data_IF_335875167563
#
_entry.id   IF_335875167563
#
_cell.length_a   1.000
_cell.length_b   1.000
_cell.length_c   1.000
_cell.angle_alpha   90.00
_cell.angle_beta   90.00
_cell.angle_gamma   90.00
#
_symmetry.space_group_name_H-M   'P 1'
#
loop_
_entity.id
_entity.type
_entity.pdbx_description
1 polymer ?
#
# COMPACT_ATOMS: atom_id res chain seq x y z
N UNK A 1 -21.56 9.26 -9.13
CA UNK A 1 -21.94 7.95 -8.01
C UNK A 1 -20.61 8.71 -6.43
N UNK A 2 -20.88 8.30 -5.11
CA UNK A 2 -20.52 8.46 -3.99
C UNK A 2 -19.69 7.10 -3.70
N UNK A 3 -18.25 7.40 -3.94
CA UNK A 3 -17.03 6.48 -3.36
C UNK A 3 -17.45 5.66 -2.45
N UNK A 4 -17.37 4.58 -2.22
CA UNK A 4 -17.02 3.55 -0.63
C UNK A 4 -15.99 4.13 -0.29
N UNK A 5 -15.79 4.11 1.06
CA UNK A 5 -14.98 4.38 2.23
C UNK A 5 -15.10 3.47 2.79
N UNK A 6 -13.67 2.56 2.74
CA UNK A 6 -12.81 1.12 3.57
C UNK A 6 -11.88 1.41 4.03
N UNK A 7 -11.67 0.23 4.76
CA UNK A 7 -10.71 0.15 5.71
C UNK A 7 -9.32 -0.27 4.73
N UNK A 8 -8.64 0.34 5.03
CA UNK A 8 -6.77 0.01 4.53
C UNK A 8 -7.02 1.34 2.91
N UNK A 9 -8.04 2.01 2.67
CA UNK A 9 -7.02 3.12 1.62
C UNK A 9 -6.80 4.37 2.22
N UNK A 10 -5.88 4.71 1.03
CA UNK A 10 -5.06 5.72 1.90
C UNK A 10 -5.47 7.19 0.64
N UNK A 11 -5.57 8.22 1.59
CA UNK A 11 -6.42 9.46 1.05
C UNK A 11 -4.81 10.69 1.34
N UNK A 12 -4.31 11.13 -0.26
CA UNK A 12 -4.00 12.51 0.02
C UNK A 12 -5.25 13.67 0.68
N UNK A 13 -4.74 14.62 1.33
CA UNK A 13 -5.71 15.39 2.09
C UNK A 13 -5.09 17.09 1.04
N UNK A 14 -5.83 17.68 0.11
CA UNK A 14 -6.00 18.35 -0.50
C UNK A 14 -6.79 20.34 -0.19
N UNK A 15 -7.21 19.75 0.99
CA UNK A 15 -7.71 21.15 1.69
C UNK A 15 -6.58 22.43 1.86
N UNK A 16 -6.89 22.93 1.26
CA UNK A 16 -5.74 24.56 1.01
C UNK A 16 -5.13 24.73 2.24
N UNK A 17 -5.11 24.39 3.24
CA UNK A 17 -3.96 24.67 4.61
C UNK A 17 -3.52 23.70 4.31
N UNK A 18 -3.46 22.06 3.75
CA UNK A 18 -3.17 20.93 4.14
C UNK A 18 -2.18 20.41 2.58
N UNK A 19 -2.80 21.09 1.24
CA UNK A 19 -1.97 20.68 0.23
C UNK A 19 -0.20 20.46 0.00
N UNK A 20 -0.22 21.71 0.45
CA UNK A 20 1.64 22.10 0.55
C UNK A 20 2.08 21.10 2.10
N UNK A 21 1.25 20.53 2.68
CA UNK A 21 1.92 19.35 3.85
C UNK A 21 1.81 17.83 3.55
N UNK A 22 1.46 17.84 2.03
CA UNK A 22 1.25 16.42 1.58
C UNK A 22 0.86 14.76 2.46
N UNK A 23 -0.16 15.35 3.61
CA UNK A 23 -0.95 14.75 4.34
C UNK A 23 -1.65 13.72 4.18
N UNK A 24 -0.96 12.51 4.02
CA UNK A 24 -1.56 10.83 4.14
C UNK A 24 -2.49 10.83 4.73
N UNK A 25 -3.39 10.26 4.82
CA UNK A 25 -4.66 9.38 5.58
C UNK A 25 -4.68 7.90 5.19
N UNK A 26 -4.22 7.01 6.34
CA UNK A 26 -4.46 5.89 6.18
C UNK A 26 -6.00 5.60 6.62
N UNK A 27 -7.15 4.91 6.46
CA UNK A 27 -8.03 4.92 6.87
C UNK A 27 -8.06 3.21 7.64
N UNK A 28 -8.24 3.27 9.36
CA UNK A 28 -8.20 2.11 9.95
C UNK A 28 -9.52 1.56 10.73
N UNK A 29 -11.02 2.20 10.49
CA UNK A 29 -11.53 2.18 10.79
C UNK A 29 -12.92 2.74 10.04
N UNK A 30 -13.85 2.34 9.69
CA UNK A 30 -14.99 3.04 9.28
C UNK A 30 -16.27 2.68 9.88
N UNK A 31 -16.59 3.76 10.37
CA UNK A 31 -18.24 3.51 11.64
C UNK A 31 -19.19 4.37 10.78
N UNK A 32 -20.49 4.70 11.34
CA UNK A 32 -21.52 5.16 10.11
C UNK A 32 -21.38 6.71 9.76
N UNK A 33 -20.69 7.44 10.17
CA UNK A 33 -20.79 8.90 9.71
C UNK A 33 -19.48 9.35 9.62
N UNK A 34 -18.29 8.76 10.01
CA UNK A 34 -16.78 8.59 9.97
C UNK A 34 -15.93 8.05 10.15
N UNK A 35 -14.33 8.08 9.36
CA UNK A 35 -13.71 7.11 9.29
C UNK A 35 -13.06 7.46 10.16
N UNK A 36 -12.13 6.58 11.01
CA UNK A 36 -10.85 6.62 11.84
C UNK A 36 -9.78 6.46 10.60
N UNK A 37 -9.12 7.37 10.99
CA UNK A 37 -7.20 8.03 9.86
C UNK A 37 -6.54 7.90 10.95
N UNK A 38 -5.13 6.96 10.01
CA UNK A 38 -4.11 7.42 10.51
C UNK A 38 -3.04 8.09 9.91
N UNK A 39 -2.65 9.18 10.30
CA UNK A 39 -1.66 10.06 9.57
C UNK A 39 -0.50 9.42 9.65
N UNK A 40 -0.02 9.04 8.16
CA UNK A 40 1.13 8.06 7.30
C UNK A 40 2.14 9.25 7.57
N UNK A 41 1.86 10.38 7.01
CA UNK A 41 2.36 11.29 6.25
C UNK A 41 2.15 12.87 6.50
N UNK A 42 2.75 13.71 7.12
CA UNK A 42 2.49 15.56 7.13
C UNK A 42 3.66 15.97 6.81
N UNK A 43 4.44 16.63 6.41
CA UNK A 43 5.10 17.47 6.36
C UNK A 43 4.95 18.51 7.26
N UNK A 44 5.70 18.70 8.22
CA UNK A 44 5.76 20.19 9.40
C UNK A 44 4.97 20.10 10.35
N UNK A 45 3.83 18.12 10.45
CA UNK A 45 3.23 17.92 11.51
C UNK A 45 3.08 16.62 11.82
N UNK A 46 2.49 15.75 12.72
CA UNK A 46 2.16 14.81 13.76
C UNK A 46 2.19 13.69 12.81
N UNK A 47 3.20 12.65 12.68
CA UNK A 47 2.80 11.62 12.15
C UNK A 47 2.71 10.53 13.21
N UNK A 48 1.75 9.59 12.91
CA UNK A 48 1.58 8.32 13.59
C UNK A 48 0.19 8.42 14.14
N UNK A 49 -0.45 9.70 14.67
CA UNK A 49 -1.28 10.22 14.97
C UNK A 49 -2.85 9.34 14.70
N UNK A 50 -3.75 9.38 15.22
CA UNK A 50 -5.14 8.47 14.65
C UNK A 50 -5.87 10.14 14.83
N UNK A 51 -6.70 10.02 13.50
CA UNK A 51 -7.99 11.78 13.54
C UNK A 51 -9.43 11.26 12.97
N UNK A 52 -10.32 11.56 13.32
CA UNK A 52 -11.91 11.16 12.79
C UNK A 52 -12.41 12.16 11.34
N UNK A 53 -12.16 11.80 10.12
CA UNK A 53 -12.55 12.10 9.16
C UNK A 53 -14.33 11.77 8.67
N UNK A 54 -14.86 12.92 8.44
CA UNK A 54 -16.32 12.50 8.01
C UNK A 54 -16.54 11.70 6.71
N UNK A 55 -17.17 10.57 6.33
CA UNK A 55 -16.76 9.54 5.19
C UNK A 55 -17.55 10.84 4.00
N UNK A 56 -18.30 11.95 4.19
CA UNK A 56 -18.66 12.52 3.04
C UNK A 56 -17.62 13.37 2.58
N UNK A 57 -16.62 13.52 3.70
CA UNK A 57 -15.64 14.72 3.25
C UNK A 57 -14.50 13.92 2.58
N UNK A 58 -14.24 12.42 3.27
CA UNK A 58 -13.20 11.56 2.02
C UNK A 58 -13.98 11.21 0.97
N UNK A 59 -15.20 11.54 0.71
CA UNK A 59 -15.57 10.74 -0.84
C UNK A 59 -16.07 12.29 -1.74
N UNK A 60 -15.56 13.27 -1.52
CA UNK A 60 -15.21 14.75 -2.18
C UNK A 60 -14.12 14.26 -2.52
N UNK A 61 -13.55 14.78 -3.78
CA UNK A 61 -12.12 14.83 -4.88
C UNK A 61 -11.61 15.76 -4.60
N UNK A 62 -12.79 17.12 -4.46
CA UNK A 62 -11.44 18.44 -4.20
C UNK A 62 -10.89 18.59 -2.95
N UNK A 63 -11.74 17.44 -2.52
CA UNK A 63 -10.70 18.07 -0.71
C UNK A 63 -9.78 16.80 -0.11
N UNK A 64 -9.98 15.45 -0.69
CA UNK A 64 -9.43 14.39 -1.11
C UNK A 64 -8.83 13.46 -2.13
N UNK A 65 -7.88 13.46 -2.20
CA UNK A 65 -7.30 12.28 -3.75
C UNK A 65 -7.14 10.96 -2.94
N UNK A 66 -7.87 9.78 -3.59
CA UNK A 66 -7.42 8.65 -3.06
C UNK A 66 -5.80 8.40 -3.96
N UNK A 67 -5.21 7.82 -3.08
CA UNK A 67 -3.93 7.49 -3.94
C UNK A 67 -4.00 5.70 -3.37
N UNK A 68 -4.44 5.43 -2.94
CA UNK A 68 -4.14 3.71 -3.00
C UNK A 68 -6.02 3.28 -2.44
N UNK A 69 -6.37 2.25 -2.91
CA UNK A 69 -7.66 1.22 -2.67
C UNK A 69 -7.29 0.91 -1.50
N UNK A 70 -8.76 0.34 -0.97
CA UNK A 70 -8.85 -0.79 0.24
C UNK A 70 -7.93 -1.71 -0.48
N UNK A 71 -7.18 -2.01 -0.97
CA UNK A 71 -6.05 -3.06 -1.32
C UNK A 71 -6.07 -4.26 0.04
N UNK A 72 -6.40 -5.37 -0.59
CA UNK A 72 -6.54 -6.80 0.27
C UNK A 72 -4.95 -7.27 -0.02
N UNK A 73 -3.99 -6.22 0.22
CA UNK A 73 -2.46 -6.53 0.49
C UNK A 73 -2.12 -7.28 1.82
N UNK A 74 -3.59 -7.54 2.64
CA UNK A 74 -3.05 -8.60 3.58
C UNK A 74 -4.02 -9.59 3.18
N UNK A 75 -4.71 -9.47 2.20
CA UNK A 75 -4.82 -11.07 1.40
C UNK A 75 -4.14 -11.60 0.34
N UNK A 76 -3.35 -10.59 -0.15
CA UNK A 76 -1.93 -11.18 -1.10
C UNK A 76 -1.90 -12.43 -0.45
N UNK A 77 -1.70 -13.53 -1.31
CA UNK A 77 -0.42 -14.69 -0.53
C UNK A 77 1.05 -14.16 -0.44
N UNK A 78 0.94 -13.57 -2.03
CA UNK A 78 2.47 -13.28 -2.78
C UNK A 78 3.68 -12.53 -1.83
N UNK A 79 2.85 -11.43 -0.84
CA UNK A 79 2.90 -10.72 -0.38
C UNK A 79 3.86 -10.89 1.32
N UNK A 80 3.18 -12.41 1.79
CA UNK A 80 3.42 -12.87 2.73
C UNK A 80 4.83 -13.87 1.97
N UNK A 81 5.12 -14.36 1.33
CA UNK A 81 5.93 -15.09 0.27
C UNK A 81 6.94 -14.05 0.22
N UNK A 82 6.79 -13.14 -0.29
CA UNK A 82 7.90 -12.30 -0.23
C UNK A 82 8.18 -11.77 0.97
N UNK A 83 7.81 -11.72 2.26
CA UNK A 83 8.31 -11.09 3.09
C UNK A 83 9.30 -12.04 4.00
N UNK A 84 8.61 -13.93 3.85
CA UNK A 84 9.52 -14.71 4.23
C UNK A 84 10.84 -14.99 3.22
N UNK A 85 11.00 -14.67 2.09
CA UNK A 85 12.00 -14.70 1.29
C UNK A 85 13.05 -13.95 1.88
N UNK A 86 12.52 -12.37 1.69
CA UNK A 86 13.89 -11.39 2.28
C UNK A 86 13.99 -11.65 3.95
N UNK A 87 12.73 -12.32 5.03
CA UNK A 87 13.61 -12.55 5.73
C UNK A 87 14.70 -14.01 5.98
N UNK A 88 14.71 -14.76 4.87
CA UNK A 88 15.41 -16.00 4.72
C UNK A 88 16.96 -15.70 4.50
N UNK A 89 16.87 -14.25 3.77
CA UNK A 89 18.17 -14.02 2.83
C UNK A 89 18.98 -13.16 3.83
N UNK A 90 17.95 -12.73 5.39
CA UNK A 90 18.71 -11.92 6.13
C UNK A 90 18.76 -12.53 7.09
N UNK A 91 18.12 -13.93 8.01
CA UNK A 91 18.71 -14.92 8.70
C UNK A 91 19.87 -15.82 8.58
N UNK A 92 20.31 -15.85 7.19
CA UNK A 92 21.19 -16.53 6.59
C UNK A 92 22.48 -16.02 7.03
N UNK A 93 22.73 -15.26 7.99
CA UNK A 93 23.99 -14.73 9.03
C UNK A 93 25.17 -14.48 8.54
N UNK A 94 25.08 -14.31 7.32
CA UNK A 94 26.08 -14.16 6.17
C UNK A 94 25.83 -12.46 5.68
N UNK A 95 26.65 -11.61 5.59
CA UNK A 95 26.34 -10.38 4.43
C UNK A 95 25.67 -10.30 3.55
N UNK A 96 24.26 -10.53 3.56
CA UNK A 96 23.46 -10.14 2.56
C UNK A 96 23.43 -9.35 1.11
N UNK A 97 23.37 -9.34 0.15
CA UNK A 97 24.03 -8.36 -0.89
C UNK A 97 22.53 -7.83 -1.56
N UNK A 98 22.64 -6.87 -1.92
CA UNK A 98 21.20 -6.24 -2.65
C UNK A 98 20.58 -6.96 -3.58
N UNK A 99 21.68 -7.94 -4.16
CA UNK A 99 21.81 -8.97 -5.31
C UNK A 99 20.86 -10.24 -4.68
N UNK A 100 20.89 -10.46 -3.87
CA UNK A 100 20.78 -11.73 -2.76
C UNK A 100 19.20 -11.32 -2.67
N UNK A 101 18.54 -10.43 -2.23
CA UNK A 101 17.35 -9.89 -1.73
C UNK A 101 16.56 -9.91 -3.28
N UNK A 102 17.07 -9.29 -4.61
CA UNK A 102 16.30 -8.97 -5.32
C UNK A 102 15.97 -10.26 -6.83
N UNK A 103 17.27 -11.19 -5.90
CA UNK A 103 17.04 -12.84 -6.72
C UNK A 103 15.56 -13.58 -5.87
N UNK A 104 15.55 -13.50 -4.56
CA UNK A 104 15.05 -13.95 -3.20
C UNK A 104 13.50 -13.69 -3.72
N UNK A 105 13.39 -12.60 -3.86
CA UNK A 105 11.94 -11.75 -4.50
C UNK A 105 11.52 -11.75 -6.10
N UNK A 106 12.53 -12.17 -6.97
CA UNK A 106 12.38 -12.53 -8.25
C UNK A 106 11.58 -13.94 -8.12
N UNK A 107 12.14 -14.87 -7.02
CA UNK A 107 11.82 -16.24 -7.24
C UNK A 107 10.53 -16.55 -6.87
N UNK A 108 10.50 -15.76 -5.46
CA UNK A 108 9.24 -15.79 -4.48
C UNK A 108 7.80 -15.02 -5.34
N UNK A 109 8.36 -14.26 -6.26
CA UNK A 109 7.15 -14.00 -6.72
C UNK A 109 6.79 -14.59 -8.22
N UNK A 110 7.39 -16.14 -8.75
CA UNK A 110 7.33 -16.63 -9.61
C UNK A 110 7.66 -16.15 -10.86
N UNK A 111 8.34 -15.00 -11.07
CA UNK A 111 8.65 -14.03 -12.30
C UNK A 111 9.52 -14.86 -13.43
N UNK A 112 10.25 -15.92 -12.53
CA UNK A 112 11.03 -16.69 -14.06
C UNK A 112 10.29 -17.35 -14.76
N UNK A 113 9.35 -18.45 -14.12
CA UNK A 113 7.79 -19.01 -14.82
C UNK A 113 7.54 -18.26 -15.90
N UNK A 114 7.46 -17.36 -15.60
CA UNK A 114 5.57 -16.37 -16.25
C UNK A 114 6.92 -16.03 -17.96
N UNK A 115 7.96 -15.84 -17.57
CA UNK A 115 9.20 -15.70 -18.48
C UNK A 115 9.35 -16.38 -19.54
N UNK A 116 9.39 -18.03 -19.08
CA UNK A 116 9.31 -19.19 -19.64
C UNK A 116 8.50 -19.24 -20.29
N UNK A 117 7.02 -19.23 -19.91
CA UNK A 117 5.65 -19.30 -20.33
C UNK A 117 5.48 -18.45 -21.53
N UNK A 118 6.05 -16.86 -21.73
CA UNK A 118 6.24 -16.16 -22.52
C UNK A 118 7.00 -16.76 -23.97
N UNK A 119 8.21 -17.47 -23.87
CA UNK A 119 9.03 -17.86 -24.95
C UNK A 119 8.57 -19.55 -25.77
N UNK A 120 7.56 -20.00 -25.04
CA UNK A 120 7.08 -21.09 -25.87
C UNK A 120 6.57 -20.73 -27.38
N UNK A 121 6.89 -20.92 -28.45
CA UNK A 121 6.34 -20.73 -29.42
C UNK A 121 5.07 -21.57 -29.82
N UNK A 122 3.51 -20.96 -30.32
CA UNK A 122 2.71 -22.00 -30.88
C UNK A 122 3.21 -22.50 -31.62
N UNK A 123 2.90 -23.64 -31.50
CA UNK A 123 3.38 -24.75 -32.81
C UNK A 123 2.41 -25.20 -33.37
N UNK A 124 2.09 -25.51 -35.02
CA UNK A 124 0.79 -25.22 -35.26
C UNK A 124 0.08 -26.71 -35.57
#
# INVERSE_FOLDING_TARGET
MSRSIEKGQLYRDLDRYMANRDRRLRVTGVGDTRAECLIEHDLGGTVGRTTHIQLKALATPSKYELLEEAETLGADPRYAALLSAMAKVHGAGSAATPLDYANAAWDALGLAQQETARVAPEQP
#
